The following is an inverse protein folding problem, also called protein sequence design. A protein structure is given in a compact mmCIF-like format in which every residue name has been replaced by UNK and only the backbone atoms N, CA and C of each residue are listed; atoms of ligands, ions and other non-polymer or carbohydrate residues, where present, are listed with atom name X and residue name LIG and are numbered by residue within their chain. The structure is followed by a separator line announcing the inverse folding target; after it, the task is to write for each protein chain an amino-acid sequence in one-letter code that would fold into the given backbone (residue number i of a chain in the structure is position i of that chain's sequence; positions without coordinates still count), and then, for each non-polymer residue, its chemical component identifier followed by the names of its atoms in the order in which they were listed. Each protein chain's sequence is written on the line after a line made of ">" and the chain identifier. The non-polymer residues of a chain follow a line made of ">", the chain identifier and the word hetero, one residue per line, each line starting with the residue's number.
data_IF_871352211490
#
_entry.id   IF_871352211490
#
_cell.length_a   1.000
_cell.length_b   1.000
_cell.length_c   1.000
_cell.angle_alpha   90.00
_cell.angle_beta   90.00
_cell.angle_gamma   90.00
#
_symmetry.space_group_name_H-M   'P 1'
#
loop_
_entity.id
_entity.type
_entity.pdbx_description
1 polymer ?
#
# COMPACT_ATOMS: atom_id res chain seq x y z
N UNK A 1 8.30 5.82 -3.65
CA UNK A 1 8.46 7.28 -3.75
C UNK A 1 9.03 7.69 -5.00
N UNK A 2 9.79 6.91 -5.99
CA UNK A 2 9.88 7.26 -7.63
C UNK A 2 8.63 7.64 -8.60
N UNK A 3 7.51 7.03 -7.92
CA UNK A 3 6.94 7.91 -8.99
C UNK A 3 5.87 9.06 -8.59
N UNK A 4 5.59 9.19 -7.18
CA UNK A 4 5.21 10.78 -7.12
C UNK A 4 6.64 11.69 -7.70
N UNK A 5 7.68 11.20 -7.19
CA UNK A 5 9.03 12.15 -8.02
C UNK A 5 9.02 12.29 -9.42
N UNK A 6 8.47 11.08 -10.29
CA UNK A 6 8.63 11.70 -11.30
C UNK A 6 7.51 12.74 -12.05
N UNK A 7 6.13 12.42 -10.93
CA UNK A 7 4.94 13.62 -11.11
C UNK A 7 5.40 14.86 -11.12
N UNK A 8 6.33 15.46 -9.58
CA UNK A 8 6.12 16.36 -9.07
C UNK A 8 7.40 16.79 -10.21
N UNK A 9 8.48 16.54 -10.93
CA UNK A 9 9.21 17.03 -11.79
C UNK A 9 8.62 17.48 -13.26
N UNK A 10 7.19 16.51 -13.49
CA UNK A 10 6.59 16.92 -15.05
C UNK A 10 5.85 18.01 -14.32
N UNK A 11 5.29 18.02 -13.21
CA UNK A 11 4.41 19.11 -12.34
C UNK A 11 5.18 20.41 -13.02
N UNK A 12 6.37 20.86 -11.79
CA UNK A 12 7.54 21.81 -11.97
C UNK A 12 7.58 22.40 -13.46
N UNK A 13 7.97 21.31 -13.92
CA UNK A 13 8.86 21.26 -15.51
C UNK A 13 7.64 21.57 -16.89
N UNK A 14 6.23 21.23 -16.41
CA UNK A 14 5.46 21.21 -17.51
C UNK A 14 5.32 20.13 -18.56
N UNK A 15 6.16 18.87 -18.12
CA UNK A 15 6.61 17.87 -18.52
C UNK A 15 7.65 17.66 -19.35
N UNK A 16 8.35 18.96 -19.83
CA UNK A 16 9.69 18.67 -19.59
C UNK A 16 10.76 18.03 -19.56
N UNK A 17 10.99 17.72 -18.12
CA UNK A 17 11.59 16.88 -17.85
C UNK A 17 10.77 15.86 -16.60
N UNK A 18 11.75 14.47 -16.74
CA UNK A 18 10.76 13.23 -16.15
C UNK A 18 12.22 12.56 -15.06
N UNK A 19 11.46 11.33 -14.39
CA UNK A 19 12.55 10.50 -13.66
C UNK A 19 13.55 10.19 -14.52
N UNK A 20 13.10 9.56 -15.71
CA UNK A 20 13.97 9.36 -16.71
C UNK A 20 15.02 10.36 -17.02
N UNK A 21 14.95 11.54 -17.15
CA UNK A 21 15.77 12.51 -17.04
C UNK A 21 16.93 12.43 -16.37
N UNK A 22 16.72 12.38 -15.05
CA UNK A 22 17.20 12.88 -13.94
C UNK A 22 18.18 11.09 -13.68
N UNK A 23 17.47 10.00 -13.99
CA UNK A 23 18.71 8.52 -14.38
C UNK A 23 19.41 8.81 -14.96
N UNK A 24 18.93 9.20 -16.20
CA UNK A 24 20.27 10.03 -17.90
C UNK A 24 21.42 10.57 -17.02
N UNK A 25 20.85 11.70 -16.46
CA UNK A 25 21.92 12.82 -16.26
C UNK A 25 22.73 12.14 -14.75
N UNK A 26 22.33 11.15 -14.19
CA UNK A 26 22.78 10.34 -12.55
C UNK A 26 23.88 9.45 -13.48
N UNK A 27 23.49 8.75 -14.16
CA UNK A 27 24.34 7.73 -15.20
C UNK A 27 25.21 8.30 -15.94
N UNK A 28 25.88 9.40 -16.97
CA UNK A 28 26.37 10.04 -17.43
C UNK A 28 27.40 10.57 -16.49
N UNK A 29 26.98 11.45 -15.53
CA UNK A 29 27.66 12.23 -14.91
C UNK A 29 28.78 11.29 -13.39
N UNK A 30 28.16 10.50 -12.80
CA UNK A 30 28.29 9.65 -11.56
C UNK A 30 28.08 8.46 -11.38
N UNK A 31 28.14 7.76 -12.97
CA UNK A 31 28.50 5.68 -13.37
C UNK A 31 30.44 5.55 -12.60
N UNK A 32 31.05 6.35 -12.98
CA UNK A 32 31.86 5.98 -12.19
C UNK A 32 32.47 6.08 -10.73
N UNK A 33 32.06 7.04 -10.15
CA UNK A 33 32.06 7.93 -9.13
C UNK A 33 31.11 7.38 -7.98
N UNK A 34 30.24 7.02 -8.09
CA UNK A 34 29.20 6.60 -7.07
C UNK A 34 28.37 7.64 -6.85
N UNK A 35 27.32 7.67 -5.47
CA UNK A 35 26.49 8.76 -5.52
C UNK A 35 26.54 9.31 -4.16
N UNK A 36 26.58 10.48 -3.62
CA UNK A 36 26.19 11.10 -2.34
C UNK A 36 24.94 10.58 -1.85
N UNK A 37 24.41 10.86 -0.56
CA UNK A 37 23.12 10.53 -0.26
C UNK A 37 22.36 12.15 -0.69
N UNK A 38 22.38 13.20 -1.15
CA UNK A 38 21.45 14.04 -1.66
C UNK A 38 22.31 14.51 -3.12
N UNK A 39 22.30 13.23 -4.22
CA UNK A 39 23.17 13.33 -5.21
C UNK A 39 22.07 13.85 -6.59
N UNK A 40 20.93 12.93 -5.78
CA UNK A 40 19.59 12.61 -6.81
C UNK A 40 18.78 13.89 -6.44
N UNK A 41 18.95 14.64 -5.28
CA UNK A 41 17.89 15.77 -4.60
C UNK A 41 18.91 16.80 -5.87
N UNK A 42 20.17 17.26 -5.48
CA UNK A 42 21.20 18.06 -6.63
C UNK A 42 20.46 18.01 -7.93
N UNK A 43 20.79 16.64 -8.66
CA UNK A 43 20.33 16.88 -10.07
C UNK A 43 18.66 16.98 -10.54
N UNK A 44 17.59 16.56 -9.37
CA UNK A 44 16.64 17.32 -9.86
C UNK A 44 16.21 18.50 -9.77
N UNK A 45 16.81 19.00 -8.77
CA UNK A 45 16.81 20.78 -8.69
C UNK A 45 17.64 21.38 -10.01
N UNK A 46 18.86 20.99 -10.19
CA UNK A 46 19.92 21.35 -11.11
C UNK A 46 18.87 21.30 -12.87
N UNK A 47 17.98 20.07 -13.12
CA UNK A 47 17.23 20.11 -14.13
C UNK A 47 15.94 20.49 -13.68
N UNK A 48 14.91 21.15 -12.98
CA UNK A 48 14.11 21.32 -13.04
C UNK A 48 14.00 22.83 -12.80
N UNK A 49 15.68 23.59 -12.34
CA UNK A 49 15.46 24.70 -11.86
C UNK A 49 14.72 25.13 -11.00
N UNK A 50 14.53 23.86 -9.79
CA UNK A 50 13.32 24.60 -8.75
C UNK A 50 13.98 23.58 -7.35
N UNK A 51 13.48 24.39 -6.23
CA UNK A 51 14.16 24.09 -5.17
C UNK A 51 13.13 22.77 -4.78
N UNK A 52 13.70 21.52 -4.13
CA UNK A 52 12.66 20.34 -3.67
C UNK A 52 13.27 20.04 -2.64
N UNK A 53 13.85 21.34 -1.29
CA UNK A 53 14.41 20.59 0.09
C UNK A 53 12.92 20.00 0.64
N UNK A 54 11.83 20.94 0.67
CA UNK A 54 10.18 20.89 1.41
C UNK A 54 10.15 19.11 0.96
N UNK A 55 10.02 19.02 -0.61
CA UNK A 55 9.69 17.50 -0.96
C UNK A 55 10.35 16.43 -0.39
N UNK A 56 11.84 16.27 -0.55
CA UNK A 56 12.76 15.35 0.13
C UNK A 56 12.49 15.25 1.55
N UNK A 57 12.67 16.37 2.40
CA UNK A 57 11.77 16.53 3.80
C UNK A 57 10.63 16.01 4.01
N UNK A 58 9.80 16.10 3.95
CA UNK A 58 8.29 15.48 3.61
C UNK A 58 8.21 13.81 3.22
N UNK A 59 8.97 13.79 2.34
CA UNK A 59 8.42 12.11 1.75
C UNK A 59 9.71 11.04 2.04
N UNK A 60 11.16 11.69 2.18
CA UNK A 60 12.37 10.61 1.82
C UNK A 60 12.37 10.82 3.72
N UNK A 61 12.57 11.79 4.28
CA UNK A 61 13.04 12.41 5.69
C UNK A 61 11.95 12.03 6.90
N UNK A 62 10.84 12.16 6.32
CA UNK A 62 9.47 12.09 6.93
C UNK A 62 9.29 10.96 6.97
N UNK A 63 7.84 10.94 7.90
CA UNK A 63 6.82 9.62 7.70
C UNK A 63 5.61 10.17 7.43
N UNK A 64 5.42 11.01 6.64
CA UNK A 64 4.57 11.68 5.94
C UNK A 64 4.06 10.54 4.63
N UNK A 65 2.88 9.69 4.43
CA UNK A 65 2.39 9.25 3.36
C UNK A 65 2.16 10.18 2.12
N UNK A 66 3.51 9.11 0.87
CA UNK A 66 2.65 9.86 -0.32
C UNK A 66 1.79 10.24 -0.44
N UNK A 67 1.38 11.21 -1.67
CA UNK A 67 0.59 12.05 -2.33
C UNK A 67 -0.09 11.02 -3.50
N UNK A 68 -0.61 9.90 -3.30
CA UNK A 68 -0.85 9.24 -4.20
C UNK A 68 -1.93 9.52 -5.22
N UNK A 69 -2.89 9.98 -4.55
CA UNK A 69 -4.18 10.36 -5.00
C UNK A 69 -3.81 11.72 -6.24
N UNK A 70 -2.96 12.84 -5.43
CA UNK A 70 -2.59 13.70 -6.35
C UNK A 70 -1.90 13.73 -7.46
N UNK A 71 -1.50 12.56 -7.09
CA UNK A 71 0.18 12.27 -8.31
C UNK A 71 -0.53 11.54 -9.78
N UNK A 72 -1.19 10.55 -9.10
CA UNK A 72 -2.28 9.49 -9.58
C UNK A 72 -2.93 10.58 -11.40
N UNK A 73 -3.91 11.70 -10.14
CA UNK A 73 -4.73 12.83 -10.59
C UNK A 73 -4.12 13.72 -11.74
N UNK A 74 -2.88 13.98 -11.75
CA UNK A 74 -2.29 14.92 -12.83
C UNK A 74 -2.17 13.74 -13.85
N UNK A 75 -2.04 12.62 -13.97
CA UNK A 75 -2.10 11.69 -15.37
C UNK A 75 -3.32 11.07 -15.43
N UNK A 76 -4.29 11.59 -14.85
CA UNK A 76 -5.81 11.26 -15.19
C UNK A 76 -6.52 9.98 -14.39
N UNK A 77 -5.37 9.33 -13.76
CA UNK A 77 -5.92 8.07 -13.03
C UNK A 77 -6.63 8.43 -12.10
N UNK A 78 -7.84 8.04 -11.49
CA UNK A 78 -8.42 7.66 -10.13
C UNK A 78 -7.68 7.02 -9.33
N UNK A 79 -7.33 7.04 -8.18
CA UNK A 79 -6.71 6.40 -6.93
C UNK A 79 -7.53 6.68 -5.79
N UNK A 80 -8.45 5.10 -5.80
CA UNK A 80 -8.97 5.10 -4.33
C UNK A 80 -8.09 3.75 -3.68
N UNK A 81 -8.29 3.98 -1.76
CA UNK A 81 -8.34 3.24 -1.27
C UNK A 81 -9.74 2.03 -0.88
N UNK A 82 -9.52 1.15 -1.33
CA UNK A 82 -10.77 0.36 -0.39
C UNK A 82 -10.81 -0.52 0.56
N UNK A 83 -11.46 -1.52 1.09
CA UNK A 83 -11.26 -2.60 2.12
C UNK A 83 -12.06 -3.63 0.74
N UNK A 84 -10.96 -4.74 0.21
CA UNK A 84 -10.73 -5.71 -0.42
C UNK A 84 -12.03 -6.89 0.04
N UNK A 85 -12.90 -6.84 -0.82
CA UNK A 85 -14.00 -7.88 -0.34
C UNK A 85 -12.96 -9.22 0.22
N UNK A 86 -13.49 -9.80 1.42
CA UNK A 86 -13.13 -11.13 1.57
C UNK A 86 -11.38 -11.34 1.84
N UNK A 87 -10.83 -9.97 2.37
CA UNK A 87 -9.87 -9.94 2.67
C UNK A 87 -9.30 -9.95 4.25
N UNK A 88 -8.23 -10.60 4.67
CA UNK A 88 -8.53 -10.81 5.96
C UNK A 88 -7.11 -9.24 6.91
N UNK A 89 -6.75 -8.87 5.68
CA UNK A 89 -5.80 -7.58 6.34
C UNK A 89 -7.09 -6.60 6.89
N UNK A 90 -8.25 -6.37 6.29
CA UNK A 90 -9.16 -5.56 6.69
C UNK A 90 -9.46 -5.85 8.34
N UNK A 91 -9.49 -7.05 8.87
CA UNK A 91 -9.49 -7.53 10.52
C UNK A 91 -7.55 -7.19 10.95
N UNK A 92 -6.89 -6.58 10.29
CA UNK A 92 -5.27 -6.84 10.42
C UNK A 92 -4.74 -8.11 10.52
N UNK A 93 -5.60 -9.58 10.10
CA UNK A 93 -4.57 -10.63 9.26
C UNK A 93 -3.60 -10.80 8.62
N UNK A 94 -2.96 -11.78 8.56
CA UNK A 94 -2.17 -12.28 7.40
C UNK A 94 -2.44 -14.18 7.64
N UNK A 95 -2.52 -15.25 6.94
CA UNK A 95 -2.78 -16.40 7.27
C UNK A 95 -2.21 -17.41 6.21
N UNK A 96 -1.03 -18.64 6.64
CA UNK A 96 -0.91 -19.39 5.90
C UNK A 96 -1.78 -20.32 5.20
N UNK A 97 -1.93 -19.84 4.33
CA UNK A 97 -2.54 -20.91 3.39
C UNK A 97 -2.49 -22.65 3.19
N UNK A 98 -1.21 -23.21 3.69
CA UNK A 98 -0.85 -24.34 2.79
C UNK A 98 -1.04 -25.45 3.70
N UNK A 99 -1.46 -25.35 4.34
CA UNK A 99 -2.04 -26.87 5.64
C UNK A 99 -3.41 -26.69 6.51
N UNK A 100 -3.72 -27.62 6.52
CA UNK A 100 -5.01 -28.31 6.88
C UNK A 100 -5.35 -27.08 7.79
N UNK A 101 -5.21 -26.27 8.56
CA UNK A 101 -5.41 -25.43 9.41
C UNK A 101 -5.00 -23.88 8.96
N UNK A 102 -5.65 -22.77 9.29
CA UNK A 102 -5.43 -21.37 9.18
C UNK A 102 -4.61 -21.02 10.42
N UNK A 103 -3.24 -21.20 9.78
CA UNK A 103 -1.99 -20.19 10.60
C UNK A 103 -1.67 -18.97 10.93
N UNK A 104 -2.08 -18.26 11.77
CA UNK A 104 -1.79 -16.52 11.35
C UNK A 104 -0.40 -16.56 11.14
N UNK A 105 -0.03 -15.57 10.13
CA UNK A 105 1.22 -15.68 9.61
C UNK A 105 1.62 -14.24 10.20
N UNK A 106 0.83 -13.09 10.06
CA UNK A 106 1.31 -11.79 10.33
C UNK A 106 -0.18 -11.11 11.27
N UNK A 107 0.25 -10.34 12.10
CA UNK A 107 -1.32 -9.45 12.72
C UNK A 107 -0.54 -7.95 12.75
N UNK A 108 -1.06 -7.41 12.17
CA UNK A 108 -1.24 -5.85 12.17
C UNK A 108 -1.49 -5.25 13.49
N UNK A 109 -0.48 -4.50 13.71
CA UNK A 109 -0.64 -3.33 14.47
C UNK A 109 -1.86 -2.52 14.82
N UNK A 110 -2.71 -2.32 15.99
CA UNK A 110 -3.72 -1.52 16.46
C UNK A 110 -4.93 -2.38 15.61
N UNK A 111 -5.03 -3.54 15.09
CA UNK A 111 -6.19 -4.06 15.01
C UNK A 111 -6.84 -4.65 15.77
N UNK A 112 -8.08 -5.04 15.29
CA UNK A 112 -8.84 -5.44 16.54
C UNK A 112 -8.52 -7.13 16.69
N UNK A 113 -7.80 -7.45 15.75
CA UNK A 113 -7.26 -8.93 16.12
C UNK A 113 -6.03 -9.20 17.47
N UNK A 114 -5.08 -8.22 17.19
CA UNK A 114 -3.90 -7.67 18.32
C UNK A 114 -4.74 -7.53 19.44
N UNK A 115 -5.75 -6.58 19.13
CA UNK A 115 -6.65 -5.94 20.69
C UNK A 115 -7.42 -7.25 21.53
N UNK A 116 -7.65 -7.71 20.72
CA UNK A 116 -8.50 -9.32 21.27
C UNK A 116 -7.48 -10.53 22.09
N UNK A 117 -6.28 -10.58 21.70
CA UNK A 117 -4.94 -11.54 22.00
C UNK A 117 -4.95 -12.55 21.15
N UNK A 118 -5.20 -12.48 19.98
CA UNK A 118 -4.76 -13.38 18.75
C UNK A 118 -3.46 -13.23 18.51
N UNK A 119 -2.78 -14.65 18.46
CA UNK A 119 -1.38 -14.32 18.36
C UNK A 119 -0.73 -14.86 16.84
N UNK A 120 0.72 -14.68 16.42
CA UNK A 120 1.21 -15.13 15.10
C UNK A 120 0.96 -16.81 15.30
N UNK A 121 1.23 -18.08 15.09
CA UNK A 121 0.96 -19.35 14.82
C UNK A 121 0.06 -19.55 15.62
N UNK A 122 -0.91 -18.62 16.16
CA UNK A 122 -2.59 -19.83 15.99
C UNK A 122 -2.79 -20.04 15.45
N UNK A 123 -3.02 -21.84 15.02
CA UNK A 123 -4.29 -22.11 14.55
C UNK A 123 -5.51 -22.16 14.52
N UNK A 124 -6.15 -21.10 13.27
CA UNK A 124 -7.68 -21.01 14.14
C UNK A 124 -8.35 -22.49 13.31
N UNK A 125 -9.24 -22.94 14.10
CA UNK A 125 -10.23 -24.33 14.52
C UNK A 125 -11.64 -23.88 14.14
N UNK A 126 -12.16 -22.73 14.47
CA UNK A 126 -13.44 -22.62 14.05
C UNK A 126 -14.10 -20.92 14.58
N UNK A 127 -14.92 -20.05 13.73
CA UNK A 127 -15.49 -19.23 14.50
C UNK A 127 -17.21 -19.48 15.01
N UNK A 128 -17.57 -18.60 15.74
CA UNK A 128 -19.03 -19.40 16.28
C UNK A 128 -19.36 -20.88 16.38
N UNK A 129 -18.52 -22.02 16.54
CA UNK A 129 -18.42 -23.48 16.80
C UNK A 129 -18.24 -23.73 15.74
N UNK A 130 -18.41 -22.95 14.48
CA UNK A 130 -18.26 -23.83 12.92
C UNK A 130 -17.43 -23.77 12.49
N UNK A 131 -16.48 -25.10 11.88
CA UNK A 131 -15.37 -25.48 11.84
C UNK A 131 -15.25 -24.57 10.29
N UNK A 132 -14.11 -24.00 10.27
CA UNK A 132 -13.28 -23.43 9.13
C UNK A 132 -12.17 -23.81 8.87
N UNK A 133 -11.81 -24.30 7.68
CA UNK A 133 -11.06 -24.42 6.99
C UNK A 133 -10.18 -22.56 6.69
N UNK A 134 -8.42 -22.95 6.35
CA UNK A 134 -8.02 -22.00 5.87
C UNK A 134 -8.67 -21.18 4.74
N UNK A 135 -8.94 -22.12 3.46
CA UNK A 135 -9.28 -21.77 2.31
C UNK A 135 -10.91 -20.18 2.41
N UNK A 136 -11.86 -20.92 3.20
CA UNK A 136 -12.81 -20.28 4.11
C UNK A 136 -12.78 -18.99 4.86
N UNK A 137 -11.85 -18.78 5.59
CA UNK A 137 -11.44 -18.11 6.57
C UNK A 137 -12.24 -16.30 6.46
N UNK A 138 -11.12 -16.39 5.07
CA UNK A 138 -11.78 -15.11 4.83
C UNK A 138 -12.96 -14.70 4.56
N UNK A 139 -14.12 -15.94 3.60
CA UNK A 139 -15.64 -15.37 3.67
C UNK A 139 -16.01 -15.46 4.91
N UNK A 140 -15.65 -16.52 5.68
CA UNK A 140 -16.09 -16.47 7.06
C UNK A 140 -16.31 -15.06 8.03
N UNK A 141 -14.79 -14.44 7.91
CA UNK A 141 -14.72 -13.50 8.63
C UNK A 141 -16.04 -11.92 7.63
N UNK A 142 -15.71 -12.27 6.14
CA UNK A 142 -15.93 -11.53 5.25
C UNK A 142 -17.92 -11.22 5.42
N UNK A 143 -18.45 -11.92 6.29
CA UNK A 143 -19.92 -11.74 6.36
C UNK A 143 -19.97 -10.97 7.31
N UNK A 144 -19.02 -10.74 8.54
CA UNK A 144 -19.50 -10.52 9.50
C UNK A 144 -19.01 -8.69 9.68
N UNK A 145 -20.25 -7.77 10.09
CA UNK A 145 -20.14 -6.28 10.30
C UNK A 145 -19.14 -5.60 10.99
N UNK A 146 -18.89 -4.76 11.40
CA UNK A 146 -18.27 -3.78 12.35
C UNK A 146 -19.27 -3.64 13.29
N UNK A 147 -18.76 -4.10 14.65
CA UNK A 147 -19.10 -4.19 15.83
C UNK A 147 -19.73 -5.67 16.07
N UNK A 148 -19.86 -6.77 15.25
CA UNK A 148 -20.37 -7.79 15.56
C UNK A 148 -19.26 -8.59 16.43
N UNK A 149 -19.52 -9.69 17.55
CA UNK A 149 -18.32 -9.97 18.63
C UNK A 149 -18.64 -11.62 17.89
N UNK A 150 -17.48 -12.14 17.56
CA UNK A 150 -17.19 -13.50 17.17
C UNK A 150 -16.34 -14.42 18.27
N UNK A 151 -16.61 -15.55 18.42
CA UNK A 151 -15.65 -16.53 18.86
C UNK A 151 -14.93 -17.23 17.99
N UNK A 152 -13.75 -16.95 18.44
CA UNK A 152 -12.65 -17.41 17.41
C UNK A 152 -11.60 -18.47 18.45
N UNK A 153 -12.21 -19.84 18.31
CA UNK A 153 -11.51 -21.36 18.54
C UNK A 153 -10.09 -21.47 18.31
N UNK A 154 -8.88 -20.96 18.83
CA UNK A 154 -7.28 -21.37 18.52
C UNK A 154 -7.09 -22.33 19.08
N UNK A 155 -5.67 -23.12 18.15
CA UNK A 155 -4.40 -23.85 18.94
C UNK A 155 -3.67 -23.09 19.41
N UNK A 156 -3.19 -22.95 20.76
CA UNK A 156 -1.88 -21.83 20.77
C UNK A 156 -1.29 -23.03 21.20
N UNK A 157 -0.32 -23.70 20.53
CA UNK A 157 1.09 -24.40 21.41
C UNK A 157 0.18 -25.86 21.72
N UNK A 158 -0.58 -26.36 20.90
CA UNK A 158 -1.56 -27.57 21.18
C UNK A 158 -2.54 -27.25 22.17
N UNK A 159 -2.81 -26.53 22.83
CA UNK A 159 -3.78 -25.69 23.76
C UNK A 159 -4.52 -25.33 23.43
N UNK A 160 -6.06 -25.48 22.89
CA UNK A 160 -7.53 -25.36 22.57
C UNK A 160 -7.52 -23.32 23.41
N UNK A 161 -8.13 -22.41 22.77
CA UNK A 161 -8.11 -21.50 23.76
C UNK A 161 -9.68 -20.67 22.88
N UNK A 162 -10.33 -19.91 23.77
CA UNK A 162 -11.56 -19.54 22.85
C UNK A 162 -11.10 -18.22 22.81
N UNK A 163 -12.00 -17.25 22.49
CA UNK A 163 -11.32 -15.92 22.09
C UNK A 163 -12.42 -14.98 21.45
N UNK A 164 -12.55 -14.27 21.95
CA UNK A 164 -13.79 -13.02 21.76
C UNK A 164 -13.26 -11.93 20.91
N UNK A 165 -13.79 -11.97 19.75
CA UNK A 165 -13.08 -11.01 18.64
C UNK A 165 -14.24 -9.93 18.38
N UNK A 166 -14.40 -8.47 19.14
CA UNK A 166 -15.21 -7.74 18.27
C UNK A 166 -14.19 -7.29 16.78
N UNK A 167 -15.53 -7.10 16.06
CA UNK A 167 -14.92 -7.28 14.49
C UNK A 167 -14.80 -5.35 14.10
N UNK A 168 -13.72 -4.88 13.78
CA UNK A 168 -13.63 -3.40 13.81
C UNK A 168 -12.55 -3.44 12.32
N UNK A 169 -12.97 -2.74 11.38
CA UNK A 169 -12.14 -2.64 10.01
C UNK A 169 -10.90 -2.01 10.19
N UNK A 170 -9.88 -2.00 9.50
CA UNK A 170 -8.30 -1.42 9.54
C UNK A 170 -8.28 -0.46 8.80
N UNK A 171 -7.44 0.19 8.15
CA UNK A 171 -7.94 1.86 7.78
C UNK A 171 -7.64 0.48 6.06
N UNK A 172 -8.36 1.67 5.09
CA UNK A 172 -8.77 1.07 3.67
C UNK A 172 -7.11 0.52 3.20
N UNK A 173 -6.64 -0.71 2.82
CA UNK A 173 -5.28 -0.19 2.46
C UNK A 173 -5.30 -1.18 0.54
N UNK A 174 -6.23 -1.41 0.33
CA UNK A 174 -6.34 -1.66 -0.90
C UNK A 174 -6.21 -0.54 -2.30
N UNK A 175 -5.17 -0.39 -2.76
CA UNK A 175 -5.34 0.26 -3.87
C UNK A 175 -6.20 0.06 -5.45
N UNK A 176 -7.21 0.88 -5.57
CA UNK A 176 -7.36 0.37 -6.54
C UNK A 176 -7.43 1.61 -7.94
N UNK A 177 -6.80 1.53 -8.88
CA UNK A 177 -6.70 2.36 -9.96
C UNK A 177 -7.80 2.34 -11.24
N UNK A 178 -8.28 3.72 -11.22
CA UNK A 178 -9.23 3.91 -12.52
C UNK A 178 -9.11 4.46 -13.18
N UNK A 179 -8.98 4.44 -14.44
CA UNK A 179 -8.55 5.57 -15.60
C UNK A 179 -9.97 6.19 -15.51
N UNK A 180 -9.74 7.66 -16.14
CA UNK A 180 -10.57 8.94 -16.12
C UNK A 180 -11.11 8.43 -17.27
N UNK A 181 -12.05 8.48 -17.84
CA UNK A 181 -12.42 8.63 -19.36
C UNK A 181 -12.37 9.97 -19.70
N UNK A 182 -13.36 10.76 -18.45
CA UNK A 182 -13.64 11.88 -19.21
C UNK A 182 -12.53 13.09 -18.82
N UNK A 183 -11.04 13.44 -19.76
CA UNK A 183 -10.07 13.98 -19.51
C UNK A 183 -10.19 14.90 -20.72
N UNK A 184 -9.38 15.89 -20.19
CA UNK A 184 -9.13 17.22 -21.42
C UNK A 184 -7.73 16.28 -22.16
N UNK A 185 -8.02 16.79 -23.23
CA UNK A 185 -6.85 17.11 -24.21
C UNK A 185 -5.46 16.94 -23.69
N UNK A 186 -4.84 17.61 -23.04
CA UNK A 186 -3.58 17.90 -22.12
C UNK A 186 -2.82 16.74 -21.03
N UNK A 187 -3.98 16.43 -20.35
CA UNK A 187 -4.03 15.50 -19.73
C UNK A 187 -4.15 13.52 -20.01
N UNK A 188 -5.10 13.52 -21.14
CA UNK A 188 -4.72 12.21 -22.30
C UNK A 188 -3.40 12.34 -22.91
N UNK A 189 -2.88 13.83 -22.96
CA UNK A 189 -1.72 13.59 -23.69
C UNK A 189 -0.67 12.85 -22.27
N UNK A 190 -0.30 13.66 -21.55
CA UNK A 190 0.24 13.22 -20.79
C UNK A 190 0.20 11.70 -19.85
N UNK A 191 -0.97 10.85 -20.34
CA UNK A 191 -1.54 9.96 -19.73
C UNK A 191 -0.60 8.73 -20.44
N UNK A 192 -0.83 9.38 -22.08
CA UNK A 192 -0.31 8.34 -23.16
C UNK A 192 1.47 8.47 -22.64
N UNK A 193 1.63 9.87 -22.99
CA UNK A 193 2.86 9.83 -22.66
C UNK A 193 4.07 9.33 -21.23
N UNK A 194 3.26 9.39 -20.19
CA UNK A 194 3.68 8.34 -19.21
C UNK A 194 3.18 6.92 -19.15
N UNK A 195 2.51 6.04 -19.93
CA UNK A 195 2.05 4.64 -19.88
C UNK A 195 3.25 4.45 -21.19
N UNK A 196 3.66 4.99 -22.48
CA UNK A 196 4.37 5.12 -23.32
C UNK A 196 5.52 5.21 -23.41
N UNK A 197 5.99 5.79 -22.21
CA UNK A 197 7.60 6.15 -22.26
C UNK A 197 8.64 4.64 -22.32
N UNK A 198 8.82 4.80 -23.59
CA UNK A 198 10.22 4.10 -23.79
C UNK A 198 11.35 4.56 -23.26
#
# INVERSE_FOLDING_TARGET
>A
MAFVLDIEIRKRTHDKHTLDSVMRAIWKDYQDIGLEDNTVQKVVEHLTQSDFSDFFEQYLYGVTDLPLKDAFNYIGIHCDFIHKENDLSNIGIGINKTQKYAIISHILDNSCVQNAGLYVKDKILSIDNIKVEAKDLSKAIGVCNEGDVVKIKVLRDELPLEIELTIKLSEKSHCVLTLDTNLNQETFKRRREWISAE
#
